data_IF_034528799569
#
_entry.id   IF_034528799569
#
_cell.length_a   1.000
_cell.length_b   1.000
_cell.length_c   1.000
_cell.angle_alpha   90.00
_cell.angle_beta   90.00
_cell.angle_gamma   90.00
#
_symmetry.space_group_name_H-M   'P 1'
#
loop_
_entity.id
_entity.type
_entity.pdbx_description
1 polymer ?
#
# COMPACT_ATOMS: atom_id res chain seq x y z
N UNK A 1 -16.64 14.77 20.63
CA UNK A 1 -16.70 14.37 19.37
C UNK A 1 -14.96 15.30 18.60
N UNK A 2 -14.54 14.08 18.09
CA UNK A 2 -13.42 14.49 17.19
C UNK A 2 -13.69 15.82 16.47
N UNK A 3 -13.15 16.77 16.51
CA UNK A 3 -12.89 18.26 15.77
C UNK A 3 -11.87 18.21 14.51
N UNK A 4 -12.09 18.10 13.68
CA UNK A 4 -10.59 18.60 12.77
C UNK A 4 -10.86 19.51 12.76
N UNK A 5 -9.60 19.81 12.73
CA UNK A 5 -9.35 21.82 11.82
C UNK A 5 -9.76 21.42 10.59
N UNK A 6 -10.81 22.65 9.75
CA UNK A 6 -11.15 22.25 8.37
C UNK A 6 -10.07 23.04 7.64
N UNK A 7 -9.11 23.61 8.21
CA UNK A 7 -8.17 24.77 7.45
C UNK A 7 -6.37 23.93 7.45
N UNK A 8 -6.29 22.89 7.06
CA UNK A 8 -5.29 21.80 7.00
C UNK A 8 -5.14 21.53 5.56
N UNK A 9 -4.10 22.12 5.20
CA UNK A 9 -3.93 21.48 3.77
C UNK A 9 -3.55 19.75 3.67
N UNK A 10 -4.22 18.95 2.96
CA UNK A 10 -3.55 18.26 2.95
C UNK A 10 -2.48 17.61 1.50
N UNK A 11 -1.21 17.92 2.24
CA UNK A 11 -0.63 17.07 0.92
C UNK A 11 -0.15 16.35 1.48
N UNK A 12 0.51 15.19 0.36
CA UNK A 12 1.02 14.25 0.34
C UNK A 12 2.77 14.03 0.75
N UNK A 13 3.25 13.79 2.12
CA UNK A 13 5.03 13.74 2.37
C UNK A 13 5.45 13.11 0.87
N UNK A 14 4.80 12.39 0.02
CA UNK A 14 5.56 11.99 -1.06
C UNK A 14 5.25 13.24 -2.43
N UNK A 15 4.07 14.16 -2.41
CA UNK A 15 4.00 15.26 -2.90
C UNK A 15 4.72 16.35 -2.53
N UNK A 16 5.02 16.78 -1.18
CA UNK A 16 5.92 17.49 -1.17
C UNK A 16 7.11 17.33 -0.98
N UNK A 17 7.65 15.97 -1.08
CA UNK A 17 9.02 15.89 -1.59
C UNK A 17 9.17 15.60 -2.26
N UNK A 18 8.21 15.09 -3.70
CA UNK A 18 8.72 15.47 -5.34
C UNK A 18 8.51 16.75 -5.68
N UNK A 19 7.33 17.87 -4.87
CA UNK A 19 8.01 19.17 -5.28
C UNK A 19 9.26 19.88 -4.58
N UNK A 20 9.95 19.42 -3.66
CA UNK A 20 10.58 20.04 -3.52
C UNK A 20 12.13 19.07 -4.25
N UNK A 21 12.08 17.85 -4.40
CA UNK A 21 13.13 17.61 -5.11
C UNK A 21 13.42 17.96 -6.94
N UNK A 22 11.86 18.81 -7.46
CA UNK A 22 12.19 19.33 -8.56
C UNK A 22 13.50 20.54 -8.59
N UNK A 23 13.39 21.07 -7.39
CA UNK A 23 14.39 21.84 -7.42
C UNK A 23 15.72 21.53 -6.78
N UNK A 24 16.01 20.74 -6.43
CA UNK A 24 17.46 20.17 -6.05
C UNK A 24 17.96 19.12 -5.04
N UNK A 25 17.07 17.94 -4.48
CA UNK A 25 17.19 17.26 -2.86
C UNK A 25 16.59 16.18 -3.54
N UNK A 26 17.39 15.04 -4.23
CA UNK A 26 17.19 13.50 -3.88
C UNK A 26 17.67 13.23 -3.28
N UNK A 27 18.21 13.44 -1.80
CA UNK A 27 18.69 13.28 -0.96
C UNK A 27 17.94 12.03 0.04
N UNK A 28 18.54 10.78 -0.23
CA UNK A 28 17.92 9.79 0.54
C UNK A 28 16.74 9.03 0.00
N UNK A 29 16.47 8.94 -1.45
CA UNK A 29 15.60 8.79 -2.37
C UNK A 29 16.08 7.25 -2.85
N UNK A 30 15.76 6.65 -2.69
CA UNK A 30 16.12 5.31 -3.13
C UNK A 30 15.18 4.55 -4.52
N UNK A 31 14.17 4.86 -4.88
CA UNK A 31 13.09 4.10 -5.99
C UNK A 31 12.45 5.43 -6.46
N UNK A 32 12.69 5.97 -7.37
CA UNK A 32 11.41 6.88 -8.55
C UNK A 32 10.33 6.00 -9.10
N UNK A 33 9.15 5.92 -8.92
CA UNK A 33 7.86 5.24 -9.16
C UNK A 33 6.76 6.28 -10.38
N UNK A 34 7.62 6.54 -11.52
CA UNK A 34 6.57 7.26 -12.16
C UNK A 34 6.97 8.62 -11.80
N UNK A 35 6.21 9.50 -11.30
CA UNK A 35 6.42 11.14 -10.45
C UNK A 35 6.85 10.72 -9.20
N UNK A 36 7.18 10.14 -8.49
CA UNK A 36 7.05 9.14 -7.28
C UNK A 36 7.87 9.01 -6.43
N UNK A 37 8.58 9.46 -5.46
CA UNK A 37 9.63 9.56 -4.87
C UNK A 37 9.71 8.34 -3.65
N UNK A 38 10.48 7.19 -3.52
CA UNK A 38 10.48 6.22 -1.82
C UNK A 38 11.57 6.44 -1.44
N UNK A 39 11.64 6.92 -0.49
CA UNK A 39 12.60 7.73 0.79
C UNK A 39 13.22 6.60 1.67
N UNK A 40 14.06 6.81 1.88
CA UNK A 40 14.99 5.02 2.80
C UNK A 40 14.68 5.61 4.49
N UNK A 41 14.26 6.94 4.66
CA UNK A 41 13.63 6.96 5.81
C UNK A 41 12.79 6.24 6.25
N UNK A 42 11.44 6.72 5.06
CA UNK A 42 10.10 6.07 5.15
C UNK A 42 10.24 4.39 5.00
N UNK A 43 11.10 4.20 4.46
CA UNK A 43 11.24 2.41 4.33
C UNK A 43 11.73 1.74 6.05
N UNK A 44 13.02 2.62 6.36
CA UNK A 44 13.25 1.93 7.45
C UNK A 44 12.63 2.44 8.44
N UNK A 45 11.70 3.36 8.53
CA UNK A 45 10.84 3.76 9.76
C UNK A 45 9.79 1.93 9.87
N UNK A 46 9.48 1.90 8.64
CA UNK A 46 8.29 0.62 8.34
C UNK A 46 9.20 -0.71 9.04
N UNK A 47 10.38 -0.84 8.28
CA UNK A 47 11.74 -2.00 8.75
C UNK A 47 11.79 -2.01 10.15
N UNK A 48 11.82 -0.98 10.59
CA UNK A 48 12.48 -0.91 12.43
C UNK A 48 10.91 -1.03 13.21
N UNK A 49 9.56 -0.86 12.86
CA UNK A 49 8.47 -1.08 13.37
C UNK A 49 8.19 -2.48 13.15
N UNK A 50 8.29 -3.58 11.99
CA UNK A 50 8.42 -4.68 11.71
C UNK A 50 9.38 -5.78 12.34
N UNK A 51 10.49 -4.69 13.15
CA UNK A 51 12.02 -5.72 13.48
C UNK A 51 11.35 -7.00 14.75
N UNK A 52 12.32 -7.68 14.02
CA UNK A 52 11.87 -9.30 14.78
C UNK A 52 10.75 -10.09 13.80
N UNK A 53 10.18 -9.81 13.14
CA UNK A 53 8.84 -10.57 11.95
C UNK A 53 9.89 -11.23 11.11
N UNK A 54 9.39 -12.56 11.41
CA UNK A 54 10.21 -13.60 10.47
C UNK A 54 9.81 -13.01 9.08
N UNK A 55 11.29 -13.08 7.84
CA UNK A 55 10.45 -13.12 6.76
C UNK A 55 10.50 -11.80 6.13
N UNK A 56 10.53 -10.75 7.21
CA UNK A 56 10.48 -9.35 6.18
C UNK A 56 11.65 -9.12 6.30
N UNK A 57 12.05 -8.07 5.28
CA UNK A 57 13.36 -7.48 4.60
C UNK A 57 13.39 -6.04 4.49
N UNK A 58 14.34 -5.59 4.45
CA UNK A 58 14.16 -3.86 3.71
C UNK A 58 13.97 -4.06 2.29
N UNK A 59 14.45 -5.03 1.60
CA UNK A 59 14.00 -5.08 0.00
C UNK A 59 12.13 -4.87 -0.07
N UNK A 60 11.56 -6.10 1.04
CA UNK A 60 10.47 -6.44 0.64
C UNK A 60 9.54 -5.45 0.99
N UNK A 61 9.96 -4.35 1.75
CA UNK A 61 9.20 -3.40 2.14
C UNK A 61 9.51 -2.35 1.19
N UNK A 62 10.53 -1.97 0.19
CA UNK A 62 10.40 -1.22 -0.77
C UNK A 62 9.57 -1.76 -2.06
N UNK A 63 9.67 -2.75 -1.68
CA UNK A 63 8.89 -3.41 -3.21
C UNK A 63 7.04 -3.35 -3.30
N UNK A 64 6.92 -3.86 -1.92
CA UNK A 64 5.35 -3.46 -1.62
C UNK A 64 5.02 -1.95 -1.34
N UNK A 65 5.81 -1.20 -1.08
CA UNK A 65 5.97 0.45 -1.45
C UNK A 65 5.39 0.73 -2.93
N UNK A 66 6.47 -0.08 -3.55
CA UNK A 66 6.29 -0.11 -5.37
C UNK A 66 4.95 -0.12 -5.52
N UNK A 67 4.59 -1.29 -5.17
CA UNK A 67 3.24 -2.32 -5.54
C UNK A 67 2.25 -0.84 -5.05
N UNK A 68 2.15 -0.23 -3.95
CA UNK A 68 0.89 -0.20 -3.44
C UNK A 68 0.83 1.65 -4.30
N UNK A 69 2.02 2.41 -4.67
CA UNK A 69 2.17 3.44 -5.49
C UNK A 69 1.96 3.25 -6.77
N UNK A 70 2.41 2.39 -7.60
CA UNK A 70 1.95 1.83 -8.96
C UNK A 70 0.21 1.20 -8.88
N UNK A 71 -0.15 0.66 -8.01
CA UNK A 71 -1.73 0.13 -7.78
C UNK A 71 -2.60 1.79 -8.09
N UNK A 72 -2.26 2.40 -6.72
CA UNK A 72 -3.01 3.71 -6.84
C UNK A 72 -2.73 4.76 -7.49
N UNK A 73 -1.66 4.38 -8.52
CA UNK A 73 -1.83 5.83 -9.87
C UNK A 73 -3.12 5.10 -10.84
N UNK A 74 -3.70 4.06 -10.49
CA UNK A 74 -4.93 3.72 -11.61
C UNK A 74 -6.14 3.87 -10.61
N UNK A 75 -5.94 4.38 -9.55
CA UNK A 75 -7.66 5.16 -8.52
C UNK A 75 -8.18 5.83 -9.35
N UNK A 76 -8.13 6.90 -10.14
CA UNK A 76 -8.46 8.09 -10.86
C UNK A 76 -9.29 6.96 -11.73
N UNK A 77 -8.78 6.57 -12.80
CA UNK A 77 -9.23 5.64 -13.94
C UNK A 77 -10.36 4.42 -13.67
N UNK A 78 -10.06 3.91 -12.53
CA UNK A 78 -11.25 3.24 -11.56
C UNK A 78 -12.24 3.72 -10.86
N UNK A 79 -12.54 5.35 -11.09
CA UNK A 79 -13.24 5.93 -10.29
C UNK A 79 -12.91 5.98 -8.53
N UNK A 80 -11.96 5.33 -7.81
CA UNK A 80 -12.08 5.56 -6.78
C UNK A 80 -11.49 6.91 -6.02
N UNK A 81 -12.14 7.49 -5.33
CA UNK A 81 -11.71 8.53 -4.92
C UNK A 81 -11.56 8.43 -3.23
N UNK A 82 -10.97 9.01 -2.51
CA UNK A 82 -10.81 9.42 -0.64
C UNK A 82 -12.09 10.70 -0.52
N UNK A 83 -13.00 10.83 0.24
CA UNK A 83 -13.16 11.91 0.71
C UNK A 83 -12.91 12.55 1.98
N UNK A 84 -13.03 13.48 2.44
CA UNK A 84 -12.33 14.47 3.57
C UNK A 84 -13.10 13.86 4.72
N UNK A 85 -13.93 13.56 4.41
CA UNK A 85 -15.37 12.78 5.52
C UNK A 85 -14.65 11.42 5.87
N UNK A 86 -14.31 10.67 4.94
CA UNK A 86 -14.14 9.30 5.35
C UNK A 86 -12.16 9.77 5.72
N UNK A 87 -11.91 10.37 5.46
CA UNK A 87 -10.43 10.90 6.25
C UNK A 87 -10.54 11.08 7.73
N UNK A 88 -11.47 11.67 7.80
CA UNK A 88 -11.94 12.51 9.34
C UNK A 88 -12.25 11.27 10.43
N UNK A 89 -13.32 10.78 9.16
CA UNK A 89 -14.03 9.13 10.38
C UNK A 89 -12.73 8.15 10.82
N UNK A 90 -11.63 7.83 8.93
CA UNK A 90 -10.23 6.72 9.53
C UNK A 90 -9.63 7.54 10.85
N UNK A 91 -9.02 9.23 11.10
CA UNK A 91 -8.68 9.14 12.23
C UNK A 91 -8.96 9.27 13.40
N UNK A 92 -10.68 9.77 13.60
CA UNK A 92 -11.36 9.19 14.44
C UNK A 92 -11.45 8.01 15.05
N UNK A 93 -11.62 6.92 14.51
CA UNK A 93 -11.29 5.53 14.73
C UNK A 93 -10.11 5.28 15.17
N UNK A 94 -9.11 5.70 14.85
CA UNK A 94 -7.35 5.43 14.88
C UNK A 94 -7.21 6.24 16.13
N UNK A 95 -8.11 6.98 16.85
CA UNK A 95 -7.54 7.88 17.84
C UNK A 95 -8.58 6.82 19.03
N UNK A 96 -9.99 6.79 18.49
CA UNK A 96 -10.49 6.04 19.74
C UNK A 96 -10.34 4.51 19.63
N UNK A 97 -9.45 3.85 18.69
CA UNK A 97 -9.29 2.12 18.88
C UNK A 97 -7.75 2.26 19.56
N UNK A 98 -6.74 3.21 20.07
CA UNK A 98 -5.71 3.76 20.16
C UNK A 98 -5.10 4.73 20.10
N UNK A 99 -5.83 5.53 21.85
CA UNK A 99 -5.19 6.86 21.38
C UNK A 99 -4.03 6.63 21.69
N UNK A 100 -2.92 5.47 22.78
CA UNK A 100 -1.83 6.22 22.83
C UNK A 100 -1.16 6.72 21.51
N UNK A 101 -1.45 5.17 20.63
CA UNK A 101 -0.56 5.14 18.81
C UNK A 101 -0.88 6.55 18.14
N UNK A 102 -1.99 6.88 18.29
CA UNK A 102 -2.53 8.17 18.04
C UNK A 102 -1.59 8.93 18.03
N UNK A 103 -1.53 9.59 19.46
CA UNK A 103 -1.04 10.46 20.45
C UNK A 103 0.52 10.27 19.95
N UNK A 104 1.10 9.24 19.87
CA UNK A 104 2.70 8.86 19.52
C UNK A 104 2.90 9.23 17.84
N UNK A 105 1.79 9.10 16.91
CA UNK A 105 2.03 9.21 15.65
C UNK A 105 1.42 10.91 15.49
N UNK A 106 0.91 11.12 16.55
CA UNK A 106 0.97 12.98 15.61
C UNK A 106 1.99 13.66 16.55
N UNK A 107 2.70 13.10 17.30
CA UNK A 107 4.35 13.38 18.09
C UNK A 107 5.00 13.16 17.27
N UNK A 108 5.21 12.26 16.20
CA UNK A 108 6.44 11.71 15.07
C UNK A 108 5.86 12.49 13.66
N UNK A 109 4.52 12.54 13.51
CA UNK A 109 4.54 13.22 12.19
C UNK A 109 3.77 14.09 12.14
N UNK A 110 3.09 14.70 12.96
CA UNK A 110 2.49 16.24 12.92
C UNK A 110 0.89 15.51 12.03
N UNK A 111 0.26 16.46 12.11
CA UNK A 111 -1.61 16.98 11.94
C UNK A 111 -1.42 16.28 10.58
N UNK A 112 -0.95 17.22 9.58
CA UNK A 112 -0.64 17.07 8.16
C UNK A 112 -0.65 15.91 7.49
N UNK A 113 0.33 15.75 7.89
CA UNK A 113 1.69 14.57 7.60
C UNK A 113 0.71 12.96 7.87
N UNK A 114 0.19 12.55 8.81
CA UNK A 114 -0.36 11.59 9.60
C UNK A 114 -1.77 11.48 8.75
N UNK A 115 -2.90 12.54 8.71
CA UNK A 115 -3.86 12.64 7.58
C UNK A 115 -3.64 12.29 6.32
N UNK A 116 -2.39 12.52 6.00
CA UNK A 116 -1.88 12.08 4.34
C UNK A 116 -1.35 11.23 4.03
N UNK A 117 -1.15 9.88 5.25
CA UNK A 117 -1.04 8.80 5.44
C UNK A 117 -1.61 8.12 5.46
N UNK A 118 -3.11 8.59 6.66
CA UNK A 118 -4.27 7.77 6.36
C UNK A 118 -4.77 7.68 4.79
N UNK A 119 -4.78 8.89 4.65
CA UNK A 119 -5.61 9.06 2.88
C UNK A 119 -4.87 8.16 2.06
N UNK A 120 -3.89 8.25 1.76
CA UNK A 120 -2.81 7.39 1.18
C UNK A 120 -3.11 5.76 1.68
N UNK A 121 -3.76 5.30 2.92
CA UNK A 121 -3.95 4.17 3.25
C UNK A 121 -5.46 3.43 2.63
N UNK A 122 -5.94 4.92 3.08
CA UNK A 122 -7.57 4.47 2.48
C UNK A 122 -7.90 4.53 0.98
N UNK A 123 -6.74 5.08 -0.07
CA UNK A 123 -6.52 5.29 -1.36
C UNK A 123 -6.53 3.99 -1.99
N UNK A 124 -5.16 3.29 -1.07
CA UNK A 124 -4.67 1.92 -1.66
C UNK A 124 -5.99 0.94 -1.34
N UNK A 125 -6.37 1.21 -0.08
CA UNK A 125 -7.61 -0.17 0.46
C UNK A 125 -8.60 -0.29 -0.60
N UNK A 126 -9.05 0.68 -0.73
CA UNK A 126 -10.10 0.74 -1.64
C UNK A 126 -10.17 0.80 -2.78
N UNK A 127 -8.70 0.87 -3.69
CA UNK A 127 -8.11 0.23 -5.09
C UNK A 127 -8.12 -0.83 -5.54
N UNK A 128 -7.32 -1.59 -4.38
CA UNK A 128 -7.32 -3.04 -4.19
C UNK A 128 -8.78 -3.50 -4.14
N UNK A 129 -9.73 -3.42 -3.46
CA UNK A 129 -11.07 -3.73 -3.43
C UNK A 129 -11.85 -3.28 -4.90
N UNK A 130 -11.50 -2.39 -5.30
CA UNK A 130 -11.94 -1.59 -6.63
C UNK A 130 -11.32 -3.07 -7.71
N UNK A 131 -9.97 -3.24 -8.03
CA UNK A 131 -9.41 -4.21 -8.58
C UNK A 131 -10.33 -5.32 -8.30
N UNK A 132 -10.32 -5.97 -7.39
CA UNK A 132 -11.03 -7.47 -7.16
C UNK A 132 -12.06 -7.59 -7.38
N UNK A 133 -12.67 -6.58 -7.20
CA UNK A 133 -14.43 -6.14 -7.79
C UNK A 133 -14.63 -6.15 -9.42
N UNK A 134 -13.81 -5.80 -9.84
CA UNK A 134 -13.93 -5.53 -11.54
C UNK A 134 -12.68 -5.72 -12.66
N UNK A 135 -11.37 -5.65 -11.67
CA UNK A 135 -9.96 -5.74 -12.98
C UNK A 135 -10.22 -7.50 -12.73
N UNK A 136 -10.08 -8.02 -12.05
CA UNK A 136 -9.52 -9.68 -11.66
C UNK A 136 -10.67 -10.43 -11.79
N UNK A 137 -10.66 -11.51 -12.40
CA UNK A 137 -11.73 -12.99 -12.13
C UNK A 137 -10.84 -13.90 -11.41
N UNK A 138 -11.60 -14.41 -10.42
CA UNK A 138 -11.27 -15.61 -9.64
C UNK A 138 -11.72 -16.51 -10.45
N UNK A 139 -11.54 -17.02 -11.08
CA UNK A 139 -12.03 -18.33 -11.69
C UNK A 139 -10.70 -19.84 -11.54
N UNK A 140 -11.40 -20.72 -11.96
CA UNK A 140 -10.22 -22.10 -12.12
C UNK A 140 -8.87 -22.17 -12.58
N UNK A 141 -8.74 -21.37 -13.44
CA UNK A 141 -7.38 -21.47 -13.65
C UNK A 141 -6.15 -20.52 -12.65
N UNK A 142 -7.08 -18.93 -11.94
CA UNK A 142 -6.19 -18.23 -10.97
C UNK A 142 -6.22 -18.84 -9.85
N UNK A 143 -7.19 -20.06 -9.53
CA UNK A 143 -6.82 -21.28 -8.27
C UNK A 143 -6.06 -22.00 -8.53
N UNK A 144 -5.85 -22.53 -9.75
CA UNK A 144 -4.87 -23.71 -9.86
C UNK A 144 -3.35 -22.98 -9.65
N UNK A 145 -3.29 -21.70 -10.56
CA UNK A 145 -1.98 -21.23 -10.40
C UNK A 145 -1.61 -20.70 -9.03
N UNK A 146 -2.80 -20.15 -8.36
CA UNK A 146 -2.26 -20.16 -6.61
C UNK A 146 -2.05 -21.28 -6.15
N UNK A 147 -2.56 -22.35 -6.27
CA UNK A 147 -2.47 -23.58 -5.51
C UNK A 147 -0.95 -23.98 -6.23
N UNK A 148 -0.02 -24.10 -7.21
CA UNK A 148 1.30 -24.24 -8.20
C UNK A 148 2.38 -23.10 -7.12
N UNK A 149 1.70 -22.10 -6.63
CA UNK A 149 2.53 -20.99 -5.91
C UNK A 149 2.97 -21.58 -4.60
N UNK A 150 2.16 -22.64 -3.89
CA UNK A 150 2.34 -23.46 -2.44
C UNK A 150 3.13 -24.33 -2.39
N UNK A 151 3.80 -24.63 -1.34
CA UNK A 151 4.90 -25.47 -1.29
C UNK A 151 3.76 -26.77 -1.17
N UNK A 152 2.68 -26.86 -0.31
CA UNK A 152 1.76 -27.81 -0.14
C UNK A 152 0.61 -28.01 -1.47
N UNK A 153 0.96 -28.05 -2.76
CA UNK A 153 0.04 -27.99 -3.64
C UNK A 153 -0.80 -29.31 -3.39
N UNK A 154 0.02 -29.90 -3.82
CA UNK A 154 -0.96 -31.41 -3.60
C UNK A 154 -1.85 -32.14 -2.58
N UNK A 155 -1.55 -31.21 -1.01
CA UNK A 155 -2.45 -31.13 -0.24
C UNK A 155 -3.87 -30.40 -0.60
N UNK A 156 -3.36 -28.84 -1.13
CA UNK A 156 -5.16 -28.23 -1.79
C UNK A 156 -5.60 -28.60 -2.54
N UNK A 157 -4.73 -30.03 -3.63
CA UNK A 157 -5.50 -30.30 -4.57
C UNK A 157 -6.97 -30.84 -3.86
N UNK A 158 -6.96 -31.90 -2.53
CA UNK A 158 -8.51 -32.38 -2.31
C UNK A 158 -9.15 -31.33 -1.60
N UNK A 159 -9.49 -30.13 -2.16
CA UNK A 159 -10.62 -29.12 -1.66
C UNK A 159 -11.14 -28.64 -3.14
N UNK A 160 -12.21 -28.39 -3.04
CA UNK A 160 -13.18 -28.34 -4.38
C UNK A 160 -12.31 -26.74 -4.56
N UNK A 161 -12.96 -25.93 -5.57
CA UNK A 161 -12.63 -24.60 -5.63
C UNK A 161 -13.01 -23.67 -4.34
N UNK A 162 -14.51 -23.85 -4.23
CA UNK A 162 -15.20 -23.75 -3.61
C UNK A 162 -14.67 -23.20 -2.04
N UNK A 163 -14.39 -24.70 -1.55
CA UNK A 163 -14.11 -24.85 -0.38
C UNK A 163 -12.52 -24.03 -0.33
N UNK A 164 -11.68 -24.08 -0.79
CA UNK A 164 -10.25 -23.41 -0.99
C UNK A 164 -10.93 -21.47 -1.10
N UNK A 165 -11.83 -21.52 -1.84
CA UNK A 165 -12.30 -19.67 -1.41
C UNK A 165 -12.19 -19.76 -0.11
N UNK A 166 -13.21 -20.28 0.35
CA UNK A 166 -13.63 -20.47 1.90
C UNK A 166 -12.69 -20.14 2.73
N UNK A 167 -11.92 -21.56 2.87
CA UNK A 167 -10.78 -21.52 3.96
C UNK A 167 -9.92 -20.53 3.75
N UNK A 168 -8.94 -19.90 2.28
CA UNK A 168 -8.26 -19.02 1.73
C UNK A 168 -8.33 -18.17 1.22
N UNK A 169 -9.62 -16.98 1.53
CA UNK A 169 -10.52 -16.51 0.75
C UNK A 169 -9.32 -15.38 0.32
N UNK A 170 -8.54 -14.71 1.77
CA UNK A 170 -7.87 -13.45 1.73
C UNK A 170 -6.86 -13.71 1.26
N UNK A 171 -5.94 -15.05 0.81
CA UNK A 171 -4.63 -15.57 0.20
C UNK A 171 -4.97 -15.02 -0.92
N UNK A 172 -6.14 -16.18 -1.80
CA UNK A 172 -6.30 -16.20 -3.04
C UNK A 172 -6.77 -14.49 -3.98
N UNK A 173 -6.92 -13.66 -2.98
CA UNK A 173 -7.32 -11.95 -3.21
C UNK A 173 -6.55 -11.54 -3.30
N UNK A 174 -5.59 -11.75 -2.23
CA UNK A 174 -4.10 -11.07 -2.38
C UNK A 174 -3.21 -11.60 -3.62
N UNK A 175 -3.26 -12.81 -4.17
CA UNK A 175 -2.25 -13.50 -5.20
C UNK A 175 -3.03 -12.67 -6.49
N UNK A 176 -4.30 -12.89 -6.33
CA UNK A 176 -5.26 -11.90 -7.18
C UNK A 176 -4.74 -10.81 -7.87
N UNK A 177 -4.48 -10.03 -6.96
CA UNK A 177 -4.62 -8.50 -7.05
C UNK A 177 -2.46 -8.71 -7.22
N UNK A 178 -1.91 -9.04 -6.70
CA UNK A 178 -0.49 -9.25 -7.11
C UNK A 178 0.03 -9.54 -8.53
N UNK A 179 -0.94 -10.43 -8.97
CA UNK A 179 -1.00 -10.46 -10.97
C UNK A 179 -1.52 -9.48 -11.17
N UNK A 180 -2.13 -8.81 -10.93
CA UNK A 180 -2.94 -7.22 -11.50
C UNK A 180 -2.12 -6.48 -11.02
N UNK A 181 -1.41 -6.00 -10.05
CA UNK A 181 -0.35 -5.27 -9.74
C UNK A 181 1.14 -5.47 -10.72
N UNK A 182 1.45 -6.97 -11.06
CA UNK A 182 2.62 -7.27 -11.59
C UNK A 182 2.44 -6.88 -13.20
N UNK A 183 1.40 -7.18 -13.18
CA UNK A 183 1.29 -6.37 -14.82
C UNK A 183 0.88 -5.01 -15.41
N UNK A 184 0.55 -4.36 -14.30
CA UNK A 184 0.62 -2.80 -14.24
C UNK A 184 2.13 -1.91 -14.20
N UNK A 185 3.08 -2.89 -13.24
CA UNK A 185 4.60 -2.17 -13.17
C UNK A 185 5.20 -2.44 -14.78
N UNK A 186 4.69 -3.41 -15.20
CA UNK A 186 5.46 -3.57 -16.90
C UNK A 186 5.15 -2.06 -17.45
N UNK A 187 3.58 -1.65 -17.12
CA UNK A 187 3.16 -0.11 -18.17
C UNK A 187 3.62 0.74 -17.20
N UNK A 188 4.55 0.58 -15.79
CA UNK A 188 4.85 2.24 -15.07
C UNK A 188 6.32 2.18 -15.40
N UNK A 189 7.29 3.37 -15.10
CA UNK A 189 8.32 3.48 -15.02
C UNK A 189 9.00 3.80 -13.59
N UNK A 190 9.72 2.82 -13.19
CA UNK A 190 10.37 2.05 -11.99
C UNK A 190 11.57 2.07 -12.05
N UNK A 191 12.13 2.90 -11.30
CA UNK A 191 13.69 3.47 -11.22
C UNK A 191 14.33 3.32 -10.27
N UNK A 192 15.97 2.46 -10.21
CA UNK A 192 16.14 2.49 -8.73
C UNK A 192 16.59 3.40 -8.40
N UNK A 193 17.69 3.94 -7.50
CA UNK A 193 18.44 4.64 -7.23
C UNK A 193 19.55 4.48 -6.77
N UNK A 194 20.93 5.27 -6.76
CA UNK A 194 22.15 4.85 -6.42
C UNK A 194 22.20 4.42 -4.86
N UNK A 195 21.44 5.04 -4.07
CA UNK A 195 21.38 4.61 -2.88
C UNK A 195 20.30 3.27 -2.29
N UNK A 196 19.96 2.70 -3.45
CA UNK A 196 19.41 1.61 -3.23
C UNK A 196 20.25 0.64 -3.12
N UNK A 197 20.46 0.06 -2.29
CA UNK A 197 21.38 -1.59 -2.52
C UNK A 197 20.43 -2.72 -2.22
N UNK A 198 20.24 -3.25 -3.84
CA UNK A 198 18.98 -4.26 -3.41
C UNK A 198 19.54 -5.79 -3.14
#
# INVERSE_FOLDING_TARGET
GCTLNENVSYKSAYADNNLSVKNENINGAIVKVNDKYIYHDEINEIFLQQFGKVGVSYSDIVENSIDEIVATSYAEKLGVFVSESEIDNAICEYEAINKEAYDKALKIYGETTLKQKLKDRLLFVSTKNKVLEQEVKIDANLIESFKSQKELHGELDKYSDSELMKRMNKEIKDYAFGLWVKEKRKESKIEYLKLYDK
#
